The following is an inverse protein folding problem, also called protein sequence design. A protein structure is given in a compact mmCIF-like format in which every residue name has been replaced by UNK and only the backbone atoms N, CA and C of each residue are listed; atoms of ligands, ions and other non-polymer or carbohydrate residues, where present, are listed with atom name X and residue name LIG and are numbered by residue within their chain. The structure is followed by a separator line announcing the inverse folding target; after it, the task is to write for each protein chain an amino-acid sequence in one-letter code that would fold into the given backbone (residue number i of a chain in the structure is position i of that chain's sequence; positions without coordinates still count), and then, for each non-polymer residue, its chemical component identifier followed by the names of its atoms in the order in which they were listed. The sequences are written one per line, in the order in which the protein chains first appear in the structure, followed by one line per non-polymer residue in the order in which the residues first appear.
data_IF_502424340667
#
_entry.id   IF_502424340667
#
_cell.length_a   1.000
_cell.length_b   1.000
_cell.length_c   1.000
_cell.angle_alpha   90.00
_cell.angle_beta   90.00
_cell.angle_gamma   90.00
#
_symmetry.space_group_name_H-M   'P 1'
#
loop_
_entity.id
_entity.type
_entity.pdbx_description
1 polymer ?
#
# COMPACT_ATOMS: atom_id res chain seq x y z
N UNK A 1 37.42 2.69 1.94
CA UNK A 1 37.01 3.62 3.05
C UNK A 1 36.04 4.17 2.31
N UNK A 2 34.70 3.61 2.09
CA UNK A 2 33.36 4.67 1.98
C UNK A 2 33.03 4.94 3.28
N UNK A 3 33.25 6.16 4.22
CA UNK A 3 32.82 6.97 4.94
C UNK A 3 31.56 7.31 4.92
N UNK A 4 30.70 6.61 4.99
CA UNK A 4 29.47 7.57 4.25
C UNK A 4 28.70 8.25 6.38
N UNK A 5 28.28 9.71 6.14
CA UNK A 5 28.07 9.61 7.57
C UNK A 5 26.86 9.65 7.51
N UNK A 6 26.35 9.38 9.26
CA UNK A 6 24.67 9.05 9.44
C UNK A 6 24.62 10.10 9.35
N UNK A 7 23.32 10.69 8.43
CA UNK A 7 22.30 11.95 8.91
C UNK A 7 20.99 11.45 9.55
N UNK A 8 20.69 10.74 9.89
CA UNK A 8 19.31 10.27 10.84
C UNK A 8 18.77 8.92 10.72
N UNK A 9 17.88 8.65 11.22
CA UNK A 9 17.09 7.42 11.07
C UNK A 9 16.09 7.54 10.69
N UNK A 10 15.93 6.38 9.85
CA UNK A 10 14.93 6.34 8.77
C UNK A 10 13.52 5.75 9.35
N UNK A 11 12.78 6.57 9.16
CA UNK A 11 11.18 5.93 10.43
C UNK A 11 10.00 5.35 9.41
N UNK A 12 10.47 4.39 8.58
CA UNK A 12 10.31 3.20 7.67
C UNK A 12 10.64 1.86 8.17
N UNK A 13 11.75 2.36 8.48
CA UNK A 13 12.73 0.44 8.41
C UNK A 13 13.53 0.78 9.82
N UNK A 14 13.09 1.41 10.36
CA UNK A 14 14.08 2.09 11.73
C UNK A 14 15.51 1.92 11.68
N UNK A 15 15.99 1.54 10.38
CA UNK A 15 17.88 1.86 10.14
C UNK A 15 18.25 3.01 9.74
N UNK A 16 19.62 3.15 10.62
CA UNK A 16 20.58 4.26 9.88
C UNK A 16 20.30 4.69 8.45
N UNK A 17 20.27 5.99 8.10
CA UNK A 17 20.36 6.65 7.12
C UNK A 17 22.16 7.51 6.61
N UNK A 18 22.56 6.93 5.57
CA UNK A 18 23.87 7.27 5.49
C UNK A 18 23.82 8.45 4.27
N UNK A 19 24.68 9.12 4.31
CA UNK A 19 24.96 10.53 2.98
C UNK A 19 24.49 10.43 1.87
N UNK A 20 25.08 8.97 1.32
CA UNK A 20 24.64 8.82 0.27
C UNK A 20 23.36 8.08 0.01
N UNK A 21 22.56 7.96 0.71
CA UNK A 21 21.34 6.80 1.06
C UNK A 21 19.82 7.62 1.16
N UNK A 22 20.45 9.16 1.30
CA UNK A 22 18.86 9.65 2.19
C UNK A 22 18.37 10.26 1.04
N UNK A 23 17.00 10.30 1.27
CA UNK A 23 15.85 11.58 0.57
C UNK A 23 14.96 11.79 1.18
N UNK A 24 14.34 13.35 1.17
CA UNK A 24 13.15 13.61 1.78
C UNK A 24 11.81 13.04 1.44
N UNK A 25 11.35 12.61 2.40
CA UNK A 25 9.80 12.56 1.97
C UNK A 25 9.27 13.50 2.15
N UNK A 26 7.30 13.48 1.90
CA UNK A 26 6.30 14.61 1.68
C UNK A 26 6.69 15.51 3.02
N UNK A 27 7.07 14.90 4.09
CA UNK A 27 6.95 16.00 5.46
C UNK A 27 8.33 16.17 6.14
N UNK A 28 9.44 16.39 4.88
CA UNK A 28 10.58 16.52 4.82
C UNK A 28 11.44 15.92 6.49
N UNK A 29 10.65 14.17 6.26
CA UNK A 29 11.73 13.06 6.78
C UNK A 29 13.02 12.92 6.05
N UNK A 30 13.80 12.55 6.44
CA UNK A 30 14.92 11.96 5.97
C UNK A 30 14.44 10.61 6.38
N UNK A 31 14.45 9.78 4.49
CA UNK A 31 14.33 8.39 4.92
C UNK A 31 15.55 8.01 3.67
N UNK A 32 15.19 6.45 3.89
CA UNK A 32 15.98 5.72 2.31
C UNK A 32 15.31 5.64 1.33
N UNK A 33 15.63 6.12 -0.13
CA UNK A 33 15.46 5.96 -1.27
C UNK A 33 14.46 5.01 -1.28
N UNK A 34 15.38 3.78 -1.57
CA UNK A 34 14.27 2.41 -0.91
C UNK A 34 13.27 2.46 -0.19
N UNK A 35 13.16 2.62 0.88
CA UNK A 35 12.16 2.47 1.68
C UNK A 35 11.17 3.82 1.43
N UNK A 36 11.09 4.97 0.52
CA UNK A 36 10.13 5.77 0.09
C UNK A 36 9.59 4.81 -1.22
N UNK A 37 10.38 4.18 -2.28
CA UNK A 37 9.75 3.38 -3.04
C UNK A 37 8.99 2.92 -3.10
N UNK A 38 9.43 1.91 -1.95
CA UNK A 38 8.01 0.72 -1.29
C UNK A 38 7.17 1.14 -0.70
N UNK A 39 7.45 2.14 0.16
CA UNK A 39 5.61 3.05 0.68
C UNK A 39 5.01 3.50 -0.70
N UNK A 40 5.41 4.19 -1.39
CA UNK A 40 4.94 4.51 -2.66
C UNK A 40 3.91 2.96 -3.35
N UNK A 41 4.82 1.82 -3.24
CA UNK A 41 4.24 1.14 -4.12
C UNK A 41 2.86 0.45 -3.43
N UNK A 42 3.49 0.21 -2.34
CA UNK A 42 2.41 -0.52 -1.20
C UNK A 42 1.58 0.11 -1.13
N UNK A 43 1.50 1.45 -1.60
CA UNK A 43 0.17 2.42 -1.17
C UNK A 43 -0.92 2.13 -2.29
N UNK A 44 -0.13 2.70 -3.59
CA UNK A 44 -0.50 2.33 -4.66
C UNK A 44 -1.45 0.91 -4.80
N UNK A 45 -0.45 -0.26 -4.71
CA UNK A 45 -1.17 -1.68 -4.83
C UNK A 45 -2.33 -1.98 -3.62
N UNK A 46 -2.46 -1.07 -2.05
CA UNK A 46 -3.15 -1.09 -0.84
C UNK A 46 -4.51 -0.41 -1.58
N UNK A 47 -4.09 0.74 -2.37
CA UNK A 47 -5.61 1.49 -3.11
C UNK A 47 -6.43 0.51 -4.56
N UNK A 48 -5.51 -0.55 -5.42
CA UNK A 48 -6.20 -0.71 -6.19
C UNK A 48 -6.71 -2.45 -5.82
N UNK A 49 -6.12 -2.97 -4.58
CA UNK A 49 -6.52 -4.00 -3.96
C UNK A 49 -8.10 -3.94 -3.17
N UNK A 50 -7.76 -2.50 -2.51
CA UNK A 50 -9.44 -2.10 -1.72
C UNK A 50 -10.90 -1.42 -2.98
N UNK A 51 -10.05 -1.36 -4.24
CA UNK A 51 -11.21 -0.99 -5.47
C UNK A 51 -11.44 -2.39 -5.70
N UNK A 52 -10.50 -3.26 -5.63
CA UNK A 52 -11.29 -4.93 -6.31
C UNK A 52 -12.04 -5.62 -5.84
N UNK A 53 -11.74 -5.46 -3.32
CA UNK A 53 -12.37 -6.04 -3.05
C UNK A 53 -13.91 -5.04 -3.12
N UNK A 54 -13.78 -3.89 -3.08
CA UNK A 54 -15.11 -3.29 -3.21
C UNK A 54 -16.11 -3.97 -4.32
N UNK A 55 -15.13 -4.08 -5.77
CA UNK A 55 -15.92 -4.64 -7.12
C UNK A 55 -16.41 -6.07 -6.60
N UNK A 56 -15.66 -6.75 -5.97
CA UNK A 56 -16.13 -7.88 -5.58
C UNK A 56 -17.46 -8.21 -4.76
N UNK A 57 -17.48 -7.33 -3.62
CA UNK A 57 -18.51 -7.39 -2.86
C UNK A 57 -19.70 -7.29 -3.23
N UNK A 58 -20.01 -6.25 -4.52
CA UNK A 58 -21.00 -5.38 -5.24
C UNK A 58 -21.09 -7.29 -5.73
N UNK A 59 -20.11 -7.67 -6.47
CA UNK A 59 -20.40 -8.86 -7.36
C UNK A 59 -21.59 -9.76 -7.07
N UNK A 60 -20.92 -10.30 -5.30
CA UNK A 60 -21.40 -11.34 -4.54
C UNK A 60 -22.87 -10.71 -4.14
N UNK A 61 -23.11 -9.79 -3.85
CA UNK A 61 -24.44 -9.32 -3.58
C UNK A 61 -25.69 -9.35 -4.75
N UNK A 62 -25.42 -8.95 -6.53
CA UNK A 62 -25.74 -9.16 -7.17
C UNK A 62 -26.18 -10.83 -7.39
N UNK A 63 -25.13 -11.62 -6.94
CA UNK A 63 -25.30 -12.77 -7.52
C UNK A 63 -26.31 -13.37 -6.44
N UNK A 64 -26.29 -12.98 -5.52
CA UNK A 64 -27.18 -13.16 -3.71
C UNK A 64 -28.47 -12.74 -3.75
N UNK A 65 -28.83 -11.78 -4.83
CA UNK A 65 -30.20 -11.48 -5.21
C UNK A 65 -30.72 -12.06 -6.05
N UNK A 66 -29.76 -12.83 -7.29
CA UNK A 66 -30.46 -13.45 -8.56
C UNK A 66 -30.53 -14.28 -7.84
N UNK A 67 -29.63 -15.39 -6.70
CA UNK A 67 -30.09 -16.52 -6.40
C UNK A 67 -31.27 -16.62 -5.66
N UNK A 68 -31.77 -15.65 -4.57
CA UNK A 68 -32.44 -15.15 -3.99
C UNK A 68 -34.15 -15.25 -4.74
N UNK A 69 -34.17 -14.43 -5.97
CA UNK A 69 -35.12 -14.29 -6.85
C UNK A 69 -35.06 -15.71 -7.64
N UNK A 70 -34.18 -16.24 -7.97
CA UNK A 70 -34.36 -17.69 -8.98
C UNK A 70 -34.99 -18.71 -7.85
N UNK A 71 -34.93 -18.79 -6.61
CA UNK A 71 -35.44 -19.66 -5.37
C UNK A 71 -36.72 -19.12 -5.52
N UNK A 72 -37.34 -18.35 -5.30
CA UNK A 72 -38.52 -17.58 -5.14
C UNK A 72 -39.65 -18.30 -6.49
N UNK A 73 -38.93 -18.26 -7.55
CA UNK A 73 -39.82 -18.78 -8.93
C UNK A 73 -39.57 -20.34 -9.02
N UNK A 74 -39.28 -20.75 -8.24
CA UNK A 74 -39.66 -22.38 -8.25
C UNK A 74 -40.56 -22.74 -7.32
N UNK A 75 -41.01 -21.92 -6.47
CA UNK A 75 -42.28 -22.20 -5.71
C UNK A 75 -43.90 -21.46 -6.10
#
# INVERSE_FOLDING_TARGET
MASGCIVAECPICEDWVFEDEWILDQYDNVVHERCLKTKNHNNKMNHLLNQEIQRLEKRIKELEEQNKRGQMTLF
#
